data_IF_833122615492
#
_entry.id   IF_833122615492
#
_cell.length_a   1.000
_cell.length_b   1.000
_cell.length_c   1.000
_cell.angle_alpha   90.00
_cell.angle_beta   90.00
_cell.angle_gamma   90.00
#
_symmetry.space_group_name_H-M   'P 1'
#
loop_
_entity.id
_entity.type
_entity.pdbx_description
1 polymer ?
#
# COMPACT_ATOMS: atom_id res chain seq x y z
N UNK A 1 -7.86 1.42 -17.49
CA UNK A 1 -7.57 0.85 -16.47
C UNK A 1 -8.47 1.40 -15.56
N UNK A 2 -9.90 0.78 -14.90
CA UNK A 2 -10.40 1.67 -13.99
C UNK A 2 -10.38 1.78 -12.41
N UNK A 3 -9.36 1.35 -12.28
CA UNK A 3 -9.16 1.80 -10.75
C UNK A 3 -9.27 3.05 -10.42
N UNK A 4 -10.25 2.98 -9.38
CA UNK A 4 -10.94 3.94 -8.85
C UNK A 4 -10.05 3.99 -7.01
N UNK A 5 -9.68 5.24 -6.56
CA UNK A 5 -9.22 5.41 -5.42
C UNK A 5 -10.54 5.04 -4.29
N UNK A 6 -11.86 5.60 -4.53
CA UNK A 6 -12.76 4.46 -3.65
C UNK A 6 -12.62 2.68 -3.86
N UNK A 7 -12.09 2.08 -4.35
CA UNK A 7 -11.73 0.87 -4.38
C UNK A 7 -10.71 0.22 -3.49
N UNK A 8 -9.92 1.30 -2.86
CA UNK A 8 -9.03 0.72 -1.99
C UNK A 8 -9.34 1.38 -0.46
N UNK A 9 -9.22 1.27 0.59
CA UNK A 9 -9.21 1.33 2.04
C UNK A 9 -8.36 2.71 2.30
N UNK A 10 -7.45 3.07 1.56
CA UNK A 10 -6.51 3.59 1.56
C UNK A 10 -5.05 3.53 1.14
N UNK A 11 -4.47 4.34 1.36
CA UNK A 11 -2.95 4.73 0.34
C UNK A 11 -2.24 3.29 0.73
N UNK A 12 -2.23 2.40 1.70
CA UNK A 12 -1.69 0.95 2.15
C UNK A 12 -2.24 0.16 1.47
N UNK A 13 -3.50 0.02 1.17
CA UNK A 13 -4.20 -0.75 0.53
C UNK A 13 -3.69 -0.89 -1.22
N UNK A 14 -3.71 0.65 -1.67
CA UNK A 14 -2.96 0.67 -3.25
C UNK A 14 -1.49 0.06 -3.20
N UNK A 15 -1.08 0.18 -1.93
CA UNK A 15 0.65 0.21 -2.06
C UNK A 15 0.60 -1.87 -2.20
N UNK A 16 -0.19 -2.06 -1.21
CA UNK A 16 -0.55 -3.76 -1.41
C UNK A 16 -0.75 -4.23 -2.72
N UNK A 17 -1.94 -3.55 -3.26
CA UNK A 17 -2.19 -3.86 -4.25
C UNK A 17 -0.60 -3.98 -5.34
N UNK A 18 -0.59 -2.82 -5.39
CA UNK A 18 1.04 -3.01 -6.15
C UNK A 18 2.02 -3.28 -6.21
N UNK A 19 2.33 -3.78 -4.58
CA UNK A 19 3.22 -4.76 -4.48
C UNK A 19 3.03 -6.06 -5.02
N UNK A 20 2.20 -6.59 -4.87
CA UNK A 20 0.99 -8.05 -4.81
C UNK A 20 1.20 -8.44 -6.40
N UNK A 21 1.41 -7.55 -7.59
CA UNK A 21 1.58 -7.85 -8.54
C UNK A 21 2.91 -8.47 -8.66
N UNK A 22 3.97 -8.10 -8.06
CA UNK A 22 5.64 -9.08 -8.34
C UNK A 22 5.61 -10.26 -7.56
N UNK A 23 4.80 -10.56 -7.30
CA UNK A 23 4.43 -12.33 -6.37
C UNK A 23 6.10 -12.55 -5.99
N UNK A 24 6.20 -11.57 -4.78
CA UNK A 24 7.81 -11.84 -4.49
C UNK A 24 7.50 -11.44 -3.31
N UNK A 25 8.50 -11.77 -2.09
CA UNK A 25 8.66 -11.58 -0.65
C UNK A 25 8.35 -9.94 -0.60
N UNK A 26 7.38 -9.40 0.40
CA UNK A 26 7.75 -7.98 0.20
C UNK A 26 8.97 -7.49 0.78
N UNK A 27 9.63 -7.49 1.03
CA UNK A 27 11.15 -6.83 0.99
C UNK A 27 12.13 -7.44 -0.14
N UNK A 28 11.82 -7.74 -1.15
CA UNK A 28 12.51 -7.94 -2.12
C UNK A 28 12.08 -7.34 -3.31
N UNK A 29 11.25 -7.14 -3.30
CA UNK A 29 10.27 -6.10 -4.58
C UNK A 29 11.02 -4.69 -4.77
N UNK A 30 11.06 -4.68 -5.87
CA UNK A 30 11.72 -3.21 -6.11
C UNK A 30 10.57 -1.68 -5.53
N UNK A 31 11.46 -0.95 -4.25
CA UNK A 31 10.46 -0.46 -4.14
C UNK A 31 10.30 1.16 -4.47
N UNK A 32 11.57 1.05 -5.26
CA UNK A 32 11.78 2.30 -6.43
C UNK A 32 10.50 2.26 -7.74
N UNK A 33 10.28 1.35 -8.41
CA UNK A 33 9.53 1.05 -9.62
C UNK A 33 7.69 0.89 -8.84
N UNK A 34 7.18 0.17 -7.61
CA UNK A 34 6.35 0.77 -6.67
C UNK A 34 5.63 1.86 -6.21
N UNK A 35 6.96 2.93 -5.77
CA UNK A 35 6.97 3.99 -6.15
C UNK A 35 6.13 5.23 -7.11
N UNK A 36 7.09 4.73 -8.09
CA UNK A 36 7.19 5.10 -9.32
C UNK A 36 5.63 5.35 -9.80
N UNK A 37 5.40 3.91 -9.78
CA UNK A 37 3.62 3.22 -9.93
C UNK A 37 2.59 4.23 -9.14
N UNK A 38 2.75 4.28 -7.78
CA UNK A 38 2.32 5.00 -7.03
C UNK A 38 1.71 6.27 -7.10
N UNK A 39 3.50 6.85 -7.66
CA UNK A 39 3.25 8.53 -7.67
C UNK A 39 2.07 8.64 -9.17
N UNK A 40 2.78 7.97 -9.90
CA UNK A 40 1.72 8.17 -11.20
C UNK A 40 0.59 7.84 -11.37
N UNK A 41 -0.21 6.71 -10.06
CA UNK A 41 -1.50 6.99 -10.44
C UNK A 41 -2.07 7.84 -10.01
N UNK A 42 -1.48 8.14 -8.17
CA UNK A 42 -2.29 9.74 -7.79
C UNK A 42 -2.42 10.86 -8.60
N UNK A 43 -1.15 11.05 -9.79
CA UNK A 43 -0.93 12.51 -10.45
C UNK A 43 -1.96 12.18 -11.90
N UNK A 44 -2.07 10.86 -12.57
CA UNK A 44 -3.18 10.68 -13.28
C UNK A 44 -4.34 10.86 -12.80
N UNK A 45 -4.63 10.62 -11.28
CA UNK A 45 -6.17 10.91 -10.91
C UNK A 45 -6.43 12.26 -11.06
N UNK A 46 -5.36 12.94 -10.46
CA UNK A 46 -5.25 14.43 -10.28
C UNK A 46 -5.62 15.33 -11.61
N UNK A 47 -5.18 14.76 -12.92
CA UNK A 47 -5.24 14.90 -13.76
C UNK A 47 -6.31 14.76 -14.81
N UNK A 48 -7.19 13.54 -13.98
CA UNK A 48 -8.70 13.54 -14.28
C UNK A 48 -9.55 14.18 -13.53
N UNK A 49 -8.91 15.44 -12.83
CA UNK A 49 -10.40 16.01 -11.67
C UNK A 49 -10.71 15.10 -11.06
N UNK A 50 -10.13 14.21 -10.61
CA UNK A 50 -10.67 13.24 -9.59
C UNK A 50 -10.16 13.53 -8.03
N UNK A 51 -11.14 13.51 -7.11
CA UNK A 51 -10.59 13.77 -5.83
C UNK A 51 -9.75 13.30 -5.34
N UNK A 52 -8.57 13.73 -4.75
CA UNK A 52 -7.52 12.68 -4.15
C UNK A 52 -7.65 13.04 -2.98
N UNK A 53 -7.82 12.58 -1.82
CA UNK A 53 -7.57 12.82 -0.47
C UNK A 53 -6.12 12.95 0.24
N UNK A 54 -6.41 13.84 1.39
CA UNK A 54 -5.27 14.22 2.19
C UNK A 54 -4.63 13.09 2.44
N UNK A 55 -4.51 11.69 2.43
CA UNK A 55 -3.98 10.61 3.25
C UNK A 55 -3.52 10.25 1.89
N UNK A 56 -3.91 10.25 0.51
CA UNK A 56 -2.85 9.72 -0.90
C UNK A 56 -2.03 10.86 -0.46
N UNK A 57 -2.42 11.77 -0.47
CA UNK A 57 -1.23 13.22 -0.47
C UNK A 57 0.02 13.27 0.20
N UNK A 58 -0.25 12.69 1.51
CA UNK A 58 0.70 12.82 2.61
C UNK A 58 1.55 11.41 2.10
N UNK A 59 1.05 10.14 1.86
CA UNK A 59 1.47 9.21 1.23
C UNK A 59 2.66 8.98 0.33
N UNK A 60 2.12 9.99 -0.82
CA UNK A 60 2.69 10.44 -1.54
C UNK A 60 3.92 11.40 -1.25
N UNK A 61 4.02 12.08 -0.38
CA UNK A 61 4.88 13.28 0.20
C UNK A 61 5.90 12.07 0.97
N UNK A 62 5.65 11.34 1.47
CA UNK A 62 6.56 9.82 1.97
C UNK A 62 7.26 9.49 0.90
N UNK A 63 6.88 9.06 -0.10
CA UNK A 63 7.29 8.20 -1.07
C UNK A 63 8.33 8.63 -1.58
N UNK A 64 8.12 10.06 -1.80
CA UNK A 64 8.75 11.22 -2.92
C UNK A 64 10.07 11.21 -1.69
N UNK A 65 9.97 11.25 -0.63
CA UNK A 65 11.20 11.11 0.15
C UNK A 65 11.89 10.22 0.11
N UNK A 66 11.26 8.77 0.03
CA UNK A 66 12.14 7.31 -0.15
C UNK A 66 13.28 7.54 -1.02
N UNK A 67 12.16 7.99 -2.14
CA UNK A 67 12.74 7.98 -3.93
C UNK A 67 13.80 8.86 -3.83
N UNK A 68 13.84 10.03 -3.34
CA UNK A 68 15.04 11.21 -3.07
C UNK A 68 16.11 10.67 -2.87
N UNK A 69 15.72 9.95 -1.60
CA UNK A 69 16.87 9.87 -0.92
C UNK A 69 17.72 8.39 -1.41
N UNK A 70 17.06 7.37 -2.06
CA UNK A 70 17.72 6.67 -2.60
C UNK A 70 18.92 7.33 -4.03
N UNK A 71 18.14 8.21 -4.32
CA UNK A 71 19.23 8.84 -5.60
C UNK A 71 20.42 9.69 -5.40
N UNK A 72 20.28 10.38 -3.97
CA UNK A 72 21.03 10.89 -3.41
C UNK A 72 22.50 9.95 -3.35
N UNK A 73 24.00 10.26 -3.86
CA UNK A 73 25.24 9.85 -3.12
C UNK A 73 25.01 9.55 -1.88
N UNK A 74 25.51 8.09 -1.99
CA UNK A 74 25.76 7.66 -0.16
C UNK A 74 26.68 8.10 0.85
N UNK A 75 26.26 8.94 1.96
CA UNK A 75 26.99 8.95 2.62
C UNK A 75 26.45 8.44 3.67
N UNK A 76 27.42 8.00 4.83
CA UNK A 76 27.18 6.86 5.61
C UNK A 76 26.40 7.24 6.91
N UNK A 77 26.03 8.68 7.01
CA UNK A 77 25.03 8.91 7.94
C UNK A 77 23.37 8.73 7.52
N UNK A 78 23.44 9.20 6.02
CA UNK A 78 22.45 8.96 4.91
C UNK A 78 21.35 7.72 4.97
N UNK A 79 22.13 6.37 4.88
CA UNK A 79 22.20 5.19 4.47
C UNK A 79 21.29 4.68 5.44
N UNK A 80 21.76 4.89 6.72
CA UNK A 80 20.81 4.57 7.70
C UNK A 80 19.76 5.27 7.91
N UNK A 81 19.23 6.07 7.66
CA UNK A 81 17.89 7.18 7.68
C UNK A 81 17.31 6.15 6.62
N UNK A 82 17.55 5.99 5.59
CA UNK A 82 17.45 5.64 3.97
C UNK A 82 16.53 4.10 4.29
N UNK A 83 17.62 3.48 4.96
CA UNK A 83 17.28 1.63 5.26
C UNK A 83 16.21 2.09 5.86
N UNK A 84 15.92 2.83 7.34
CA UNK A 84 14.66 3.00 7.86
C UNK A 84 13.61 3.12 7.27
N UNK A 85 13.88 4.17 6.78
CA UNK A 85 12.13 4.81 5.63
C UNK A 85 11.71 3.20 5.14
N UNK A 86 12.29 2.85 4.41
CA UNK A 86 12.22 2.17 3.36
C UNK A 86 11.41 0.47 4.27
N UNK A 87 12.37 0.49 5.04
CA UNK A 87 12.25 -1.08 5.65
C UNK A 87 10.87 -0.34 6.73
N UNK A 88 10.69 0.70 7.11
CA UNK A 88 9.64 1.07 8.08
C UNK A 88 8.38 1.19 6.93
N UNK A 89 8.40 1.63 6.07
CA UNK A 89 7.15 1.46 4.81
C UNK A 89 6.66 -0.12 4.65
N UNK A 90 7.86 -0.61 4.28
CA UNK A 90 7.66 -2.22 4.05
C UNK A 90 6.90 -2.92 5.08
N UNK A 91 7.45 -2.33 6.56
CA UNK A 91 6.75 -3.63 7.26
C UNK A 91 5.33 -2.93 7.29
N UNK A 92 4.98 -1.84 7.44
CA UNK A 92 3.68 -1.10 7.29
C UNK A 92 2.68 -1.89 6.14
N UNK A 93 3.45 -2.24 5.30
CA UNK A 93 2.32 -2.91 4.14
C UNK A 93 2.20 -4.06 4.48
N UNK A 94 3.44 -5.03 5.15
CA UNK A 94 3.49 -6.44 5.21
C UNK A 94 1.96 -6.66 6.67
N UNK A 95 2.66 -5.48 7.71
CA UNK A 95 1.18 -5.73 8.84
C UNK A 95 -0.02 -5.52 8.26
N UNK A 96 -0.29 -4.82 7.23
CA UNK A 96 -1.76 -4.13 6.50
C UNK A 96 -1.58 -5.90 6.50
N UNK A 97 -1.25 -5.84 4.93
CA UNK A 97 -1.88 -7.56 4.36
C UNK A 97 -2.21 -8.39 5.98
N UNK A 98 -1.34 -8.47 6.55
CA UNK A 98 -1.53 -10.02 7.31
C UNK A 98 -2.95 -9.28 8.37
N UNK A 99 -2.87 -8.03 8.80
CA UNK A 99 -4.61 -7.52 9.28
C UNK A 99 -5.73 -7.59 7.72
N UNK A 100 -5.84 -7.40 6.92
CA UNK A 100 -6.34 -7.42 5.73
C UNK A 100 -7.15 -9.28 5.57
N UNK A 101 -5.91 -9.87 5.46
CA UNK A 101 -6.39 -11.27 5.51
C UNK A 101 -6.61 -11.62 6.76
N UNK A 102 -6.61 -11.72 7.64
CA UNK A 102 -7.14 -11.63 8.85
C UNK A 102 -8.63 -11.28 8.85
N UNK A 103 -9.10 -9.90 8.16
CA UNK A 103 -10.32 -9.50 8.65
C UNK A 103 -11.14 -9.98 7.54
N UNK A 104 -10.87 -10.68 6.08
CA UNK A 104 -11.06 -11.66 5.28
C UNK A 104 -11.74 -12.90 6.26
N UNK A 105 -11.11 -13.34 6.52
CA UNK A 105 -10.80 -14.60 7.18
C UNK A 105 -11.95 -14.78 8.56
N UNK A 106 -12.20 -13.56 9.37
CA UNK A 106 -13.16 -13.32 9.97
C UNK A 106 -14.61 -13.03 9.77
N UNK A 107 -14.51 -12.29 8.47
CA UNK A 107 -15.97 -12.08 7.99
C UNK A 107 -16.53 -13.67 7.32
N UNK A 108 -15.93 -14.14 6.69
CA UNK A 108 -16.25 -15.59 5.86
C UNK A 108 -16.98 -16.11 7.26
N UNK A 109 -16.03 -16.74 8.37
CA UNK A 109 -16.52 -16.97 9.79
C UNK A 109 -17.75 -16.52 9.79
N UNK A 110 -17.83 -14.81 9.87
CA UNK A 110 -19.17 -14.38 10.62
C UNK A 110 -20.49 -14.91 9.21
N UNK A 111 -19.96 -14.79 8.11
CA UNK A 111 -20.95 -15.15 7.02
C UNK A 111 -21.35 -16.63 7.56
N UNK A 112 -20.64 -17.57 7.64
CA UNK A 112 -20.93 -18.75 7.72
C UNK A 112 -21.85 -19.14 9.46
N UNK A 113 -21.33 -18.24 10.25
CA UNK A 113 -22.52 -18.22 11.45
C UNK A 113 -23.94 -17.68 10.74
N UNK A 114 -23.45 -16.72 10.60
CA UNK A 114 -25.06 -15.96 9.73
C UNK A 114 -25.79 -17.00 9.28
N UNK A 115 -25.39 -17.88 8.03
CA UNK A 115 -26.00 -18.76 7.30
C UNK A 115 -26.81 -19.98 8.24
N UNK A 116 -25.71 -20.44 9.50
CA UNK A 116 -26.40 -21.55 10.15
C UNK A 116 -27.18 -21.08 11.02
N UNK A 117 -27.42 -19.88 11.68
CA UNK A 117 -28.30 -19.48 12.47
C UNK A 117 -29.51 -18.90 11.25
N UNK A 118 -29.37 -19.00 10.24
CA UNK A 118 -30.27 -18.18 9.62
C UNK A 118 -31.03 -19.17 8.80
N UNK A 119 -31.13 -20.66 9.14
CA UNK A 119 -31.92 -21.80 9.34
C UNK A 119 -32.57 -22.11 10.14
N UNK A 120 -32.60 -21.71 10.94
CA UNK A 120 -33.75 -22.02 11.93
C UNK A 120 -34.85 -22.34 11.22
N UNK A 121 -35.50 -23.32 12.05
CA UNK A 121 -37.05 -23.60 11.25
C UNK A 121 -38.12 -22.46 11.71
#
# INVERSE_FOLDING_TARGET
MDIKLKDFEGPLDLLLHLVSKYQMDIYDVPITEVIEQYLAYVSTLQAMRLEVTGEYMVMASQLMLIKSRKLLPKVAEVTDLEDDLEQDLLSQIEEYRKFKLLGEHLEAKHQDRAQYYSKAP
#
